data_IF_789071000859
#
_entry.id   IF_789071000859
#
_cell.length_a   1.000
_cell.length_b   1.000
_cell.length_c   1.000
_cell.angle_alpha   90.00
_cell.angle_beta   90.00
_cell.angle_gamma   90.00
#
_symmetry.space_group_name_H-M   'P 1'
#
loop_
_entity.id
_entity.type
_entity.pdbx_description
1 polymer ?
#
# COMPACT_ATOMS: atom_id res chain seq x y z
N UNK A 1 -18.99 4.89 2.59
CA UNK A 1 -19.86 4.19 3.48
C UNK A 1 -19.59 3.24 4.46
N UNK A 2 -20.17 2.81 5.33
CA UNK A 2 -20.40 1.70 6.48
C UNK A 2 -21.39 1.01 6.48
N UNK A 3 -20.79 -0.60 6.57
CA UNK A 3 -22.53 -1.69 7.17
C UNK A 3 -22.97 -1.53 8.68
N UNK A 4 -23.73 -1.25 8.66
CA UNK A 4 -24.88 -1.28 9.78
C UNK A 4 -26.03 -2.51 9.73
N UNK A 5 -26.44 -3.14 10.80
CA UNK A 5 -27.14 -4.27 10.66
C UNK A 5 -28.59 -3.31 9.96
N UNK A 6 -28.77 -2.39 9.59
CA UNK A 6 -30.17 -1.58 9.36
C UNK A 6 -29.29 -1.09 8.16
N UNK A 7 -28.72 -1.53 7.34
CA UNK A 7 -28.12 -1.51 5.99
C UNK A 7 -26.36 -0.41 5.91
N UNK A 8 -26.82 0.17 4.61
CA UNK A 8 -25.05 0.81 4.49
C UNK A 8 -25.36 2.69 4.99
N UNK A 9 -24.61 3.11 5.55
CA UNK A 9 -24.50 4.45 5.95
C UNK A 9 -24.92 5.47 4.73
N UNK A 10 -24.87 6.55 4.82
CA UNK A 10 -24.62 7.69 3.69
C UNK A 10 -22.84 7.43 3.51
N UNK A 11 -22.51 8.05 2.23
CA UNK A 11 -21.45 8.10 1.65
C UNK A 11 -20.48 9.21 2.35
N UNK A 12 -19.51 9.03 2.92
CA UNK A 12 -18.47 10.32 3.05
C UNK A 12 -17.70 10.41 2.51
N UNK A 13 -17.24 12.30 2.34
CA UNK A 13 -16.25 12.33 1.42
C UNK A 13 -15.07 12.61 2.07
N UNK A 14 -14.39 11.24 1.26
CA UNK A 14 -12.52 11.51 2.16
C UNK A 14 -11.50 12.50 1.29
N UNK A 15 -11.70 12.95 -0.15
CA UNK A 15 -11.01 13.83 -0.31
C UNK A 15 -11.98 15.16 -1.09
N UNK A 16 -11.52 16.58 -0.66
CA UNK A 16 -11.94 17.17 -1.90
C UNK A 16 -11.61 17.45 -3.13
N UNK A 17 -10.64 16.99 -3.56
CA UNK A 17 -9.84 17.03 -4.95
C UNK A 17 -10.28 16.09 -6.10
N UNK A 18 -10.20 16.64 -7.25
CA UNK A 18 -11.22 15.90 -8.56
C UNK A 18 -10.66 15.02 -8.73
N UNK A 19 -9.66 14.36 -8.86
CA UNK A 19 -8.74 13.12 -9.27
C UNK A 19 -8.02 12.56 -8.10
N UNK A 20 -8.56 12.48 -6.57
CA UNK A 20 -8.26 11.51 -5.70
C UNK A 20 -8.96 10.11 -6.07
N UNK A 21 -7.93 9.04 -6.40
CA UNK A 21 -8.13 7.61 -6.66
C UNK A 21 -7.32 6.67 -6.18
N UNK A 22 -7.81 5.40 -6.36
CA UNK A 22 -6.84 3.69 -6.10
C UNK A 22 -7.10 4.71 -4.31
N UNK A 23 -7.62 4.45 -3.54
CA UNK A 23 -7.60 4.46 -2.04
C UNK A 23 -7.68 3.02 -1.60
N UNK A 24 -6.67 2.72 -1.06
CA UNK A 24 -6.48 1.64 -0.07
C UNK A 24 -6.73 1.96 1.51
N UNK A 25 -7.09 0.92 2.49
CA UNK A 25 -8.00 1.49 3.19
C UNK A 25 -7.43 0.21 4.51
N UNK A 26 -7.44 0.31 6.12
CA UNK A 26 -7.13 -0.13 7.01
C UNK A 26 -7.99 -0.04 8.13
N UNK A 27 -8.25 -0.91 9.15
CA UNK A 27 -8.92 -0.73 10.78
C UNK A 27 -7.69 -0.33 11.22
N UNK A 28 -7.92 0.66 12.41
CA UNK A 28 -6.88 0.12 13.68
C UNK A 28 -7.65 -0.32 14.73
N UNK A 29 -6.78 -0.61 15.93
CA UNK A 29 -6.89 -1.16 16.93
C UNK A 29 -8.30 -0.32 17.59
N UNK A 30 -8.45 0.98 17.08
CA UNK A 30 -9.56 1.85 17.71
C UNK A 30 -11.02 1.92 16.83
N UNK A 31 -10.84 1.06 16.14
CA UNK A 31 -11.62 0.74 15.02
C UNK A 31 -12.07 2.39 13.83
N UNK A 32 -10.83 2.50 13.93
CA UNK A 32 -10.86 4.07 13.21
C UNK A 32 -10.05 3.64 11.83
N UNK A 33 -10.88 4.18 11.00
CA UNK A 33 -10.67 3.87 9.33
C UNK A 33 -9.31 4.62 8.96
N UNK A 34 -8.32 4.01 8.26
CA UNK A 34 -6.67 4.53 7.96
C UNK A 34 -7.29 4.47 6.22
N UNK A 35 -6.95 5.35 6.36
CA UNK A 35 -7.00 5.78 3.66
C UNK A 35 -6.06 6.29 3.59
N UNK A 36 -5.44 5.73 2.57
CA UNK A 36 -4.24 5.96 1.86
C UNK A 36 -4.29 6.19 -0.01
N UNK A 37 -4.52 7.32 -0.17
CA UNK A 37 -5.05 7.34 -1.54
C UNK A 37 -4.05 7.94 -2.21
N UNK A 38 -4.24 8.15 -4.19
CA UNK A 38 -3.52 9.01 -4.77
C UNK A 38 -3.74 10.40 -4.61
N UNK A 39 -3.31 11.63 -4.77
CA UNK A 39 -3.58 13.03 -4.98
C UNK A 39 -3.26 13.08 -7.03
N UNK A 40 -4.15 13.80 -7.73
CA UNK A 40 -3.49 14.70 -8.80
C UNK A 40 -4.00 16.21 -9.31
N UNK A 41 -3.18 16.90 -8.62
CA UNK A 41 -4.08 17.84 -8.90
C UNK A 41 -4.28 18.34 -10.70
N UNK A 42 -5.46 19.34 -11.06
CA UNK A 42 -5.23 19.65 -12.49
C UNK A 42 -4.24 20.72 -12.84
N UNK A 43 -3.51 21.01 -13.91
CA UNK A 43 -3.23 20.22 -14.85
C UNK A 43 -2.09 19.32 -14.89
N UNK A 44 -1.54 18.81 -13.91
CA UNK A 44 -0.34 18.13 -14.05
C UNK A 44 -0.27 17.08 -14.07
N UNK A 45 0.41 16.04 -15.12
CA UNK A 45 0.81 14.78 -15.01
C UNK A 45 1.14 14.04 -13.95
N UNK A 46 1.40 14.78 -12.95
CA UNK A 46 2.13 14.43 -11.59
C UNK A 46 1.33 13.64 -10.66
N UNK A 47 1.53 13.00 -9.64
CA UNK A 47 0.52 12.36 -8.28
C UNK A 47 1.23 12.74 -7.38
N UNK A 48 0.82 12.84 -6.44
CA UNK A 48 0.89 12.74 -5.12
C UNK A 48 0.48 11.72 -4.14
N UNK A 49 0.96 11.03 -2.79
CA UNK A 49 0.18 10.45 -1.98
C UNK A 49 -0.36 10.65 -0.74
N UNK A 50 -1.77 10.83 -0.57
CA UNK A 50 -2.83 10.95 0.58
C UNK A 50 -2.65 10.03 1.68
N UNK A 51 -3.01 10.91 3.09
CA UNK A 51 -3.44 10.04 4.06
C UNK A 51 -4.49 10.96 4.92
N UNK A 52 -5.37 9.89 5.22
CA UNK A 52 -6.60 10.60 6.57
C UNK A 52 -6.69 9.56 7.22
N UNK A 53 -7.22 9.88 8.15
CA UNK A 53 -8.02 8.89 9.35
C UNK A 53 -9.24 9.62 9.72
N UNK A 54 -10.20 8.56 9.83
CA UNK A 54 -11.74 8.99 9.56
C UNK A 54 -11.82 8.01 11.37
N UNK A 55 -12.56 8.87 12.25
CA UNK A 55 -12.52 8.62 13.97
C UNK A 55 -13.66 8.21 14.26
N UNK A 56 -14.31 7.68 14.83
CA UNK A 56 -15.83 7.60 15.53
C UNK A 56 -16.59 8.81 15.34
N UNK A 57 -16.02 10.23 15.03
CA UNK A 57 -16.88 11.29 14.59
C UNK A 57 -16.68 11.59 13.70
N UNK A 58 -15.44 11.94 13.47
CA UNK A 58 -15.09 12.71 11.86
C UNK A 58 -13.77 12.20 10.85
N UNK A 59 -13.74 12.83 10.03
CA UNK A 59 -11.95 12.80 9.35
C UNK A 59 -11.38 14.30 9.94
N UNK A 60 -10.09 13.48 10.26
CA UNK A 60 -9.03 14.34 10.77
C UNK A 60 -8.37 15.00 9.68
N UNK A 61 -7.51 15.93 9.38
CA UNK A 61 -6.51 16.54 8.46
C UNK A 61 -5.58 15.54 7.29
N UNK A 62 -6.17 15.95 6.07
CA UNK A 62 -5.39 15.30 5.47
C UNK A 62 -3.84 15.15 5.64
N UNK A 63 -2.95 14.58 5.15
CA UNK A 63 -1.54 14.29 5.14
C UNK A 63 -1.35 14.43 3.60
N UNK A 64 0.12 14.87 3.57
CA UNK A 64 0.81 14.75 2.30
C UNK A 64 2.22 13.66 2.80
N UNK A 65 1.78 12.64 1.95
CA UNK A 65 3.07 11.37 1.58
C UNK A 65 4.27 11.44 1.15
N UNK A 66 3.56 11.91 -0.26
CA UNK A 66 4.17 12.92 -1.05
C UNK A 66 3.75 13.66 -2.04
N UNK A 67 4.65 14.99 -2.31
CA UNK A 67 4.12 16.10 -3.07
C UNK A 67 3.87 15.35 -4.08
N UNK A 68 2.55 16.71 -4.92
CA UNK A 68 1.89 16.41 -5.91
C UNK A 68 2.69 16.46 -7.49
N UNK A 69 3.88 17.34 -7.38
CA UNK A 69 5.10 17.17 -8.51
C UNK A 69 5.92 15.82 -8.47
N UNK A 70 5.84 15.19 -7.31
CA UNK A 70 7.14 13.68 -7.17
C UNK A 70 6.75 12.67 -7.35
N UNK A 71 5.79 12.31 -8.49
CA UNK A 71 5.31 11.12 -9.47
C UNK A 71 4.87 11.53 -10.15
N UNK A 72 5.44 10.82 -11.68
CA UNK A 72 4.94 11.02 -12.92
C UNK A 72 3.83 9.87 -13.48
N UNK A 73 4.00 8.93 -12.18
CA UNK A 73 2.96 7.98 -12.84
C UNK A 73 1.81 7.67 -11.24
N UNK A 74 0.44 6.94 -11.39
CA UNK A 74 -0.35 7.18 -10.11
C UNK A 74 0.59 5.68 -8.98
N UNK A 75 0.80 6.06 -7.92
CA UNK A 75 0.84 5.44 -6.74
C UNK A 75 0.60 4.62 -6.33
N UNK A 76 -0.51 3.85 -6.53
CA UNK A 76 -0.97 2.77 -6.16
C UNK A 76 -0.81 2.18 -4.81
N UNK A 77 -0.86 2.80 -3.83
CA UNK A 77 -0.75 2.75 -2.48
C UNK A 77 -1.60 1.78 -1.73
N UNK A 78 -0.52 0.77 -0.71
CA UNK A 78 -1.61 -0.12 0.10
C UNK A 78 -0.91 0.38 1.42
N UNK A 79 -1.88 -0.12 2.30
CA UNK A 79 -1.80 -0.17 3.58
C UNK A 79 -2.27 -0.67 4.74
N UNK A 80 -1.04 -0.82 6.20
CA UNK A 80 -1.52 -2.05 7.12
C UNK A 80 -1.51 -1.42 8.17
N UNK A 81 -1.89 -2.68 9.43
CA UNK A 81 -2.50 -1.65 10.71
C UNK A 81 -1.28 -2.68 11.57
N UNK A 82 0.00 -2.50 12.61
CA UNK A 82 0.53 -3.88 13.25
C UNK A 82 -0.37 -3.67 14.88
N UNK A 83 -0.19 -4.64 15.41
CA UNK A 83 -0.39 -5.20 16.96
C UNK A 83 0.03 -4.30 17.45
N UNK A 84 0.38 -3.21 17.50
CA UNK A 84 1.49 -1.61 17.99
C UNK A 84 0.58 -0.54 18.18
N UNK A 85 -1.08 -0.89 17.16
CA UNK A 85 -1.17 0.47 16.04
C UNK A 85 -0.57 1.54 14.95
N UNK A 86 0.61 0.46 14.92
CA UNK A 86 1.63 1.46 14.21
C UNK A 86 0.70 1.34 12.46
N UNK A 87 0.81 2.02 11.78
CA UNK A 87 0.97 2.52 10.41
C UNK A 87 1.65 2.10 9.36
N UNK A 88 1.78 1.46 8.28
CA UNK A 88 2.51 0.83 7.34
C UNK A 88 1.72 1.10 6.06
N UNK A 89 3.22 2.08 5.21
CA UNK A 89 2.42 2.42 4.16
C UNK A 89 3.53 1.93 2.95
N UNK A 90 3.05 1.33 1.71
CA UNK A 90 3.92 1.50 0.45
C UNK A 90 3.27 1.62 -0.49
N UNK A 91 4.08 2.48 -1.52
CA UNK A 91 3.34 2.63 -2.55
C UNK A 91 4.64 2.79 -4.20
N UNK A 92 4.13 2.58 -5.08
CA UNK A 92 5.09 2.85 -6.63
C UNK A 92 5.31 4.69 -6.47
N UNK A 93 6.67 4.57 -7.37
CA UNK A 93 7.41 6.12 -7.57
C UNK A 93 7.66 5.68 -8.91
N UNK A 94 7.75 6.61 -9.54
CA UNK A 94 8.40 7.71 -10.87
C UNK A 94 8.48 8.92 -10.42
N UNK A 95 9.96 8.49 -11.16
CA UNK A 95 10.68 10.21 -11.20
C UNK A 95 10.23 10.56 -12.51
N UNK A 96 9.92 11.68 -12.05
CA UNK A 96 9.21 12.98 -12.84
C UNK A 96 10.05 13.48 -14.56
N UNK A 97 11.58 13.51 -14.07
CA UNK A 97 12.22 13.84 -15.02
C UNK A 97 13.04 12.66 -15.62
N UNK A 98 13.09 11.54 -14.97
CA UNK A 98 14.01 10.75 -15.54
C UNK A 98 13.26 8.91 -15.67
N UNK A 99 14.03 8.17 -16.46
CA UNK A 99 13.47 7.40 -16.31
C UNK A 99 13.20 6.11 -14.94
N UNK A 100 13.31 6.69 -13.58
CA UNK A 100 14.18 5.61 -12.70
C UNK A 100 12.52 6.02 -11.51
N UNK A 101 12.45 4.19 -11.23
CA UNK A 101 11.23 3.84 -10.42
C UNK A 101 11.64 3.03 -9.06
N UNK A 102 10.81 3.51 -8.34
CA UNK A 102 11.16 3.13 -7.18
C UNK A 102 9.78 2.31 -6.31
N UNK A 103 10.05 1.26 -5.45
CA UNK A 103 8.79 1.44 -4.03
C UNK A 103 8.86 1.93 -3.02
N UNK A 104 8.15 2.64 -2.71
CA UNK A 104 8.67 3.41 -1.25
C UNK A 104 7.63 2.47 -0.08
N UNK A 105 7.89 3.44 1.10
CA UNK A 105 7.95 2.47 2.51
C UNK A 105 8.11 3.48 3.02
N UNK A 106 6.92 4.06 4.18
CA UNK A 106 6.94 4.91 5.40
C UNK A 106 6.26 3.96 6.35
N UNK A 107 6.32 4.08 8.14
CA UNK A 107 5.89 3.88 9.33
C UNK A 107 5.57 5.29 9.81
N UNK A 108 4.25 4.70 10.30
CA UNK A 108 3.84 6.03 11.14
C UNK A 108 3.66 5.33 12.74
N UNK A 109 4.04 5.98 13.42
CA UNK A 109 4.11 5.44 14.68
C UNK A 109 3.49 7.01 15.65
N UNK A 110 4.05 7.77 16.61
CA UNK A 110 3.82 8.60 16.82
C UNK A 110 3.61 9.96 15.83
N UNK A 111 4.72 9.81 15.10
CA UNK A 111 5.24 10.66 14.33
C UNK A 111 5.34 9.81 12.36
N UNK A 112 5.15 10.28 11.92
CA UNK A 112 5.86 9.82 10.55
C UNK A 112 7.44 10.08 10.43
N UNK A 113 7.71 8.60 9.87
CA UNK A 113 9.19 8.26 10.09
C UNK A 113 9.31 8.33 8.53
N UNK A 114 10.99 8.73 8.72
CA UNK A 114 11.45 8.87 7.10
C UNK A 114 10.99 8.00 6.19
N UNK A 115 11.05 8.12 5.06
CA UNK A 115 10.97 7.58 3.80
C UNK A 115 11.44 5.92 3.58
N UNK A 116 11.44 4.93 3.67
CA UNK A 116 12.52 4.01 3.24
C UNK A 116 12.30 4.07 1.23
N UNK A 117 13.33 3.33 0.75
CA UNK A 117 12.65 2.27 -0.76
C UNK A 117 13.45 1.05 -0.31
N UNK A 118 12.40 0.40 -0.54
CA UNK A 118 12.52 -1.49 -1.24
C UNK A 118 12.93 -1.49 -1.68
N UNK A 119 12.87 -0.91 -2.79
CA UNK A 119 13.32 -1.43 -4.82
C UNK A 119 13.79 -0.43 -5.36
N UNK A 120 14.84 0.39 -5.89
CA UNK A 120 15.27 1.20 -6.64
C UNK A 120 16.27 2.38 -5.78
N UNK A 121 16.14 3.28 -6.70
CA UNK A 121 15.96 3.63 -7.55
C UNK A 121 16.11 2.74 -8.95
N UNK A 122 15.58 2.37 -10.17
CA UNK A 122 15.82 1.74 -11.24
C UNK A 122 15.18 2.03 -12.31
N UNK A 123 15.72 1.62 -13.47
CA UNK A 123 15.29 1.64 -14.90
C UNK A 123 14.58 0.78 -15.36
N UNK A 124 13.92 -0.20 -14.53
CA UNK A 124 13.00 -0.85 -15.08
C UNK A 124 11.79 -0.48 -13.89
N UNK A 125 10.52 -0.81 -14.47
CA UNK A 125 9.35 -0.32 -14.33
C UNK A 125 9.06 -1.63 -12.73
N UNK A 126 8.64 -0.45 -11.52
CA UNK A 126 8.03 -1.11 -10.37
C UNK A 126 7.07 -0.43 -10.44
N UNK A 127 5.79 -1.66 -9.52
CA UNK A 127 4.64 -1.25 -9.81
C UNK A 127 3.57 -2.16 -8.85
N UNK A 128 2.62 -1.68 -8.39
CA UNK A 128 1.64 -2.12 -7.55
C UNK A 128 1.69 -2.87 -6.51
N UNK A 129 2.62 -2.21 -5.46
CA UNK A 129 3.24 -2.85 -4.55
C UNK A 129 2.02 -2.72 -2.82
N UNK A 130 1.41 -4.43 -2.68
CA UNK A 130 0.65 -4.76 -1.67
C UNK A 130 1.39 -4.91 -0.22
N UNK A 131 0.82 -4.25 0.82
CA UNK A 131 1.82 -5.07 2.21
C UNK A 131 0.57 -5.46 2.98
N UNK A 132 1.20 -6.66 3.50
CA UNK A 132 0.54 -7.34 4.95
C UNK A 132 1.59 -7.49 6.25
N UNK A 133 0.77 -7.61 7.04
CA UNK A 133 1.40 -8.17 8.05
C UNK A 133 1.34 -9.84 8.18
N UNK A 134 2.39 -10.68 9.31
CA UNK A 134 1.93 -11.96 9.17
C UNK A 134 1.77 -12.08 10.83
N UNK A 135 1.51 -13.32 11.60
CA UNK A 135 0.47 -13.69 12.39
C UNK A 135 1.67 -13.41 13.64
N UNK A 136 3.40 -13.48 13.32
CA UNK A 136 4.58 -13.15 13.98
C UNK A 136 4.72 -11.27 14.41
N UNK A 137 3.55 -10.64 13.58
CA UNK A 137 3.63 -9.34 13.14
C UNK A 137 4.96 -8.80 12.00
N UNK A 138 5.74 -9.93 11.09
CA UNK A 138 6.01 -9.01 10.06
C UNK A 138 5.73 -8.77 8.54
N UNK A 139 6.46 -7.52 8.56
CA UNK A 139 5.69 -7.18 6.74
C UNK A 139 6.09 -7.93 6.03
N UNK A 140 5.00 -7.69 5.08
CA UNK A 140 5.38 -8.74 3.51
C UNK A 140 4.84 -8.10 2.24
N UNK A 141 5.99 -7.42 1.28
CA UNK A 141 5.46 -6.38 1.11
C UNK A 141 5.39 -7.81 -0.58
N UNK A 142 4.89 -7.41 -1.26
CA UNK A 142 4.82 -8.28 -2.89
C UNK A 142 4.45 -7.18 -3.75
N UNK A 143 5.05 -6.99 -5.47
CA UNK A 143 4.81 -6.57 -6.31
C UNK A 143 5.36 -6.53 -7.32
N UNK A 144 4.26 -5.84 -8.45
CA UNK A 144 5.03 -6.60 -9.98
C UNK A 144 6.40 -5.68 -10.44
N UNK A 145 7.01 -6.16 -10.85
CA UNK A 145 8.16 -5.23 -11.52
C UNK A 145 9.18 -6.14 -12.47
N UNK A 146 9.92 -5.44 -13.28
CA UNK A 146 10.58 -5.74 -14.39
C UNK A 146 12.36 -5.70 -13.58
N UNK A 147 12.89 -6.32 -14.15
CA UNK A 147 14.47 -6.63 -13.60
C UNK A 147 15.54 -7.31 -14.25
N UNK A 148 17.08 -6.95 -14.50
CA UNK A 148 17.59 -6.95 -15.87
C UNK A 148 18.18 -8.77 -16.14
N UNK A 149 17.20 -9.32 -14.89
CA UNK A 149 17.08 -10.98 -15.84
C UNK A 149 15.80 -11.26 -16.21
N UNK A 150 14.89 -10.23 -15.88
CA UNK A 150 13.55 -10.59 -16.72
C UNK A 150 12.91 -8.81 -17.33
N UNK A 151 13.81 -8.23 -18.29
CA UNK A 151 13.74 -6.92 -18.88
C UNK A 151 12.62 -7.21 -19.17
N UNK A 152 11.93 -8.04 -20.00
CA UNK A 152 10.79 -7.67 -21.23
C UNK A 152 9.38 -8.28 -20.52
N UNK A 153 9.28 -8.79 -19.02
CA UNK A 153 8.14 -9.23 -18.43
C UNK A 153 8.60 -8.61 -17.20
N UNK A 154 7.15 -8.33 -16.66
CA UNK A 154 6.74 -7.94 -15.26
C UNK A 154 6.70 -9.47 -14.33
N UNK A 155 7.44 -9.37 -13.31
CA UNK A 155 7.62 -11.03 -12.03
C UNK A 155 7.24 -10.36 -10.83
N UNK A 156 6.66 -11.12 -10.01
CA UNK A 156 6.11 -10.66 -8.90
C UNK A 156 7.69 -10.79 -7.79
N UNK A 157 7.76 -9.65 -7.17
CA UNK A 157 9.10 -9.33 -6.29
C UNK A 157 8.77 -9.27 -5.54
N UNK A 158 9.70 -9.71 -4.27
CA UNK A 158 9.07 -10.07 -2.43
C UNK A 158 10.01 -9.21 -1.76
N UNK A 159 9.44 -8.42 -0.40
CA UNK A 159 10.33 -8.67 0.58
C UNK A 159 9.36 -8.47 2.24
N UNK A 160 10.41 -9.27 3.02
CA UNK A 160 10.06 -9.54 4.25
C UNK A 160 10.81 -8.34 5.56
N UNK A 161 10.02 -7.93 6.30
CA UNK A 161 10.20 -7.13 7.71
C UNK A 161 10.40 -8.16 8.48
N UNK A 162 11.58 -8.30 9.16
CA UNK A 162 11.50 -9.13 10.75
C UNK A 162 11.47 -7.68 11.44
N UNK A 163 13.43 -7.84 11.61
CA UNK A 163 14.04 -6.48 12.28
C UNK A 163 14.68 -5.86 11.45
N UNK A 164 14.59 -5.92 9.93
CA UNK A 164 14.84 -5.50 8.78
C UNK A 164 14.31 -6.30 8.03
N UNK A 165 14.73 -5.51 6.45
CA UNK A 165 13.92 -6.09 5.42
C UNK A 165 14.96 -6.94 4.55
N UNK A 166 14.43 -7.94 4.70
CA UNK A 166 15.17 -8.96 3.28
C UNK A 166 16.02 -8.67 2.50
N UNK A 167 17.11 -9.17 1.47
CA UNK A 167 16.66 -9.03 0.33
C UNK A 167 15.91 -8.97 -0.60
N UNK A 168 15.60 -8.57 -1.84
CA UNK A 168 14.22 -8.71 -3.08
C UNK A 168 14.72 -9.65 -3.54
N UNK A 169 13.56 -10.19 -3.32
CA UNK A 169 13.34 -11.54 -4.16
C UNK A 169 12.44 -11.63 -5.21
N UNK A 170 12.61 -13.16 -6.31
CA UNK A 170 11.59 -12.78 -7.53
C UNK A 170 10.89 -14.14 -7.32
N UNK A 171 9.77 -14.04 -6.90
CA UNK A 171 8.74 -15.04 -7.03
C UNK A 171 8.18 -15.68 -7.89
N UNK A 172 8.23 -15.61 -8.89
CA UNK A 172 7.95 -15.83 -10.78
C UNK A 172 9.17 -15.63 -11.51
N UNK A 173 9.65 -16.68 -12.43
CA UNK A 173 10.24 -16.00 -13.52
C UNK A 173 9.57 -17.06 -15.24
N UNK A 174 8.75 -16.40 -15.36
CA UNK A 174 8.00 -16.69 -16.57
C UNK A 174 8.23 -15.62 -17.99
N UNK A 175 7.96 -16.44 -18.95
CA UNK A 175 7.89 -15.33 -20.33
C UNK A 175 6.90 -15.12 -20.84
N UNK A 176 6.11 -14.22 -19.41
CA UNK A 176 4.99 -13.75 -19.77
C UNK A 176 4.58 -12.43 -18.79
N UNK A 177 3.89 -11.66 -18.84
CA UNK A 177 4.01 -10.77 -17.34
C UNK A 177 3.05 -11.29 -16.39
N UNK A 178 3.59 -11.47 -15.15
CA UNK A 178 3.16 -11.43 -14.08
C UNK A 178 2.81 -10.23 -12.95
N UNK A 179 1.25 -10.06 -12.91
CA UNK A 179 0.46 -8.64 -12.64
C UNK A 179 -0.21 -8.74 -11.48
N UNK A 180 -0.53 -7.74 -10.78
CA UNK A 180 -1.22 -7.24 -9.72
C UNK A 180 -1.56 -8.58 -8.66
N UNK A 181 -0.16 -8.51 -8.11
CA UNK A 181 -0.03 -9.63 -7.12
C UNK A 181 -0.82 -9.16 -5.65
N UNK A 182 -1.82 -9.45 -4.93
CA UNK A 182 -2.74 -9.00 -4.24
C UNK A 182 -2.44 -9.94 -2.53
N UNK A 183 -1.97 -9.58 -1.69
CA UNK A 183 -1.73 -10.08 -0.50
C UNK A 183 -3.22 -9.75 0.55
N UNK A 184 -3.35 -10.98 1.33
CA UNK A 184 -4.18 -11.18 2.33
C UNK A 184 -3.72 -11.43 3.79
N UNK A 185 -4.29 -10.19 4.68
CA UNK A 185 -4.22 -10.47 5.90
C UNK A 185 -4.34 -9.07 6.60
N UNK A 186 -4.41 -9.09 7.76
CA UNK A 186 -4.67 -7.83 8.88
C UNK A 186 -4.73 -8.34 10.56
N UNK A 187 -4.33 -7.61 11.14
CA UNK A 187 -4.41 -7.61 12.79
C UNK A 187 -6.12 -7.30 13.53
N UNK A 188 -7.12 -6.62 12.79
CA UNK A 188 -7.95 -5.89 12.89
C UNK A 188 -8.88 -5.28 11.21
N UNK A 189 -9.99 -5.51 11.70
CA UNK A 189 -10.71 -5.77 12.78
C UNK A 189 -10.98 -7.56 13.31
N UNK A 190 -11.19 -7.54 14.75
CA UNK A 190 -12.14 -8.71 15.80
C UNK A 190 -13.08 -9.10 15.56
N UNK A 191 -14.12 -10.09 15.70
CA UNK A 191 -14.88 -10.42 15.73
C UNK A 191 -14.54 -11.95 16.50
N UNK A 192 -15.82 -11.50 17.96
CA UNK A 192 -15.69 -12.13 19.20
C UNK A 192 -14.56 -13.00 19.08
N UNK A 193 -13.43 -12.17 18.95
CA UNK A 193 -11.65 -12.35 19.45
C UNK A 193 -11.00 -13.02 18.24
N UNK A 194 -11.78 -13.46 17.06
CA UNK A 194 -11.21 -13.74 16.17
C UNK A 194 -10.96 -12.80 14.82
N UNK A 195 -9.32 -13.12 14.94
CA UNK A 195 -9.15 -12.15 13.31
C UNK A 195 -9.51 -12.63 12.14
N UNK A 196 -10.37 -11.63 11.36
CA UNK A 196 -10.89 -11.91 9.75
C UNK A 196 -9.76 -11.86 8.95
N UNK A 197 -9.79 -12.69 8.06
CA UNK A 197 -9.03 -12.71 7.05
C UNK A 197 -7.76 -13.54 7.04
N UNK A 198 -8.13 -14.75 8.37
CA UNK A 198 -6.53 -15.39 8.30
C UNK A 198 -6.59 -16.96 7.76
N UNK A 199 -5.47 -17.08 6.77
CA UNK A 199 -5.38 -18.33 6.37
C UNK A 199 -4.77 -19.24 7.89
N UNK A 200 -5.03 -20.33 8.04
CA UNK A 200 -4.76 -20.95 9.65
C UNK A 200 -3.59 -21.41 9.49
N UNK A 201 -2.41 -21.04 8.24
CA UNK A 201 -1.16 -21.20 8.49
C UNK A 201 -0.52 -20.34 7.15
N UNK A 202 0.35 -19.47 6.92
CA UNK A 202 1.19 -19.10 6.07
C UNK A 202 0.15 -18.17 5.53
N UNK A 203 0.11 -17.35 4.18
CA UNK A 203 -0.48 -16.79 3.53
C UNK A 203 -1.12 -16.77 2.18
N UNK A 204 -1.88 -16.07 1.95
CA UNK A 204 -2.92 -16.54 0.56
C UNK A 204 -2.45 -14.67 0.06
N UNK A 205 -1.70 -15.52 -1.71
CA UNK A 205 -1.89 -14.42 -2.29
C UNK A 205 -2.82 -14.93 -3.39
N UNK A 206 -3.30 -13.46 -4.72
CA UNK A 206 -3.72 -13.89 -6.19
C UNK A 206 -3.10 -12.85 -7.28
N UNK A 207 -2.52 -13.40 -8.27
CA UNK A 207 -2.18 -12.50 -8.81
C UNK A 207 -2.84 -12.90 -10.40
N UNK A 208 -2.83 -12.31 -11.34
CA UNK A 208 -2.79 -12.41 -12.96
C UNK A 208 -2.18 -12.73 -13.94
N UNK A 209 -1.96 -13.45 -14.90
CA UNK A 209 -1.35 -14.52 -15.64
C UNK A 209 -1.27 -13.06 -16.98
#
# INVERSE_FOLDING_TARGET
MRRAAQGWSSAEKVSTQCWASVPAIAIDKNDDVRVVYNNAPLPTPNHGTRYRKRTASSWESEVVIEANDANYCKPYPSIAVDSNNYVHIVWQWKNPNKDEWAIKYVKVTDSWQPTEILEGPTSYPQRNPTILLDSDGNLHVVWQGKHSGSPDYYQIRYRKHTDSWSPVQNLTSASLDQENPNLIWAWWPTVDNLRTNRPKNGYAFVWND
#
